data_IF_813465158547
#
_entry.id   IF_813465158547
#
_cell.length_a   1.000
_cell.length_b   1.000
_cell.length_c   1.000
_cell.angle_alpha   90.00
_cell.angle_beta   90.00
_cell.angle_gamma   90.00
#
_symmetry.space_group_name_H-M   'P 1'
#
loop_
_entity.id
_entity.type
_entity.pdbx_description
1 polymer ?
#
# COMPACT_ATOMS: atom_id res chain seq x y z
N UNK A 1 -15.38 -20.43 -7.93
CA UNK A 1 -16.50 -19.76 -7.52
C UNK A 1 -16.60 -20.37 -5.93
N UNK A 2 -15.67 -21.27 -5.32
CA UNK A 2 -16.15 -21.56 -3.77
C UNK A 2 -14.58 -22.00 -3.24
N UNK A 3 -14.68 -21.80 -2.37
CA UNK A 3 -12.77 -22.13 -1.59
C UNK A 3 -13.52 -23.20 0.11
N UNK A 4 -13.18 -24.12 0.11
CA UNK A 4 -13.06 -24.89 1.62
C UNK A 4 -12.18 -24.32 2.80
N UNK A 5 -13.29 -23.98 3.89
CA UNK A 5 -12.57 -23.37 5.21
C UNK A 5 -13.04 -24.78 5.95
N UNK A 6 -12.15 -25.09 6.90
CA UNK A 6 -12.38 -26.11 7.90
C UNK A 6 -13.50 -26.95 7.67
N UNK A 7 -13.48 -27.35 6.09
CA UNK A 7 -14.57 -28.37 5.68
C UNK A 7 -15.57 -28.22 5.49
N UNK A 8 -15.80 -26.50 5.24
CA UNK A 8 -17.56 -25.75 5.42
C UNK A 8 -16.61 -25.00 3.83
N UNK A 9 -17.87 -25.23 3.00
CA UNK A 9 -17.19 -23.86 1.21
C UNK A 9 -17.81 -22.83 2.22
N UNK A 10 -16.88 -21.98 1.11
CA UNK A 10 -17.73 -20.50 1.60
C UNK A 10 -16.89 -20.01 -0.19
N UNK A 11 -18.50 -18.88 -0.49
CA UNK A 11 -18.14 -18.50 -1.60
C UNK A 11 -17.13 -17.85 -1.55
N UNK A 12 -16.07 -17.63 -3.26
CA UNK A 12 -14.79 -17.09 -3.49
C UNK A 12 -15.50 -15.21 -3.06
N UNK A 13 -14.81 -14.58 -2.51
CA UNK A 13 -14.38 -12.65 -2.94
C UNK A 13 -14.93 -12.29 -4.17
N UNK A 14 -14.71 -12.50 -5.16
CA UNK A 14 -14.71 -12.00 -6.79
C UNK A 14 -16.47 -11.88 -7.04
N UNK A 15 -16.88 -13.44 -6.32
CA UNK A 15 -18.08 -13.68 -6.66
C UNK A 15 -18.97 -12.29 -5.77
N UNK A 16 -18.95 -12.10 -4.74
CA UNK A 16 -19.47 -11.27 -3.50
C UNK A 16 -19.35 -9.33 -4.42
N UNK A 17 -17.92 -9.54 -4.94
CA UNK A 17 -17.40 -7.95 -5.48
C UNK A 17 -17.02 -7.99 -6.97
N UNK A 18 -17.56 -8.37 -7.76
CA UNK A 18 -16.96 -8.43 -8.51
C UNK A 18 -16.00 -7.48 -9.23
N UNK A 19 -15.12 -7.26 -10.27
CA UNK A 19 -14.15 -6.66 -11.13
C UNK A 19 -15.31 -5.13 -11.30
N UNK A 20 -13.90 -3.97 -11.09
CA UNK A 20 -14.22 -2.67 -11.22
C UNK A 20 -15.70 -2.25 -10.40
N UNK A 21 -16.54 -3.06 -10.09
CA UNK A 21 -17.67 -2.57 -9.15
C UNK A 21 -17.46 -2.06 -7.65
N UNK A 22 -17.57 -0.98 -6.96
CA UNK A 22 -17.49 -0.37 -5.91
C UNK A 22 -18.80 -0.92 -4.22
N UNK A 23 -18.14 -0.91 -3.72
CA UNK A 23 -19.17 -1.19 -2.40
C UNK A 23 -20.16 0.17 -2.52
N UNK A 24 -21.39 -0.79 -1.78
CA UNK A 24 -22.74 0.05 -1.65
C UNK A 24 -22.41 1.33 -0.38
N UNK A 25 -21.95 1.26 0.53
CA UNK A 25 -21.82 1.88 1.71
C UNK A 25 -20.94 2.93 1.71
N UNK A 26 -19.82 2.74 1.27
CA UNK A 26 -18.59 3.89 0.76
C UNK A 26 -18.04 3.89 0.04
N UNK A 27 -18.51 3.15 -1.07
CA UNK A 27 -17.72 3.26 -2.69
C UNK A 27 -16.51 2.67 -3.10
N UNK A 28 -16.24 1.65 -2.29
CA UNK A 28 -14.81 1.25 -1.76
C UNK A 28 -14.47 0.55 -2.92
N UNK A 29 -13.65 0.67 -3.77
CA UNK A 29 -13.03 -0.40 -4.94
C UNK A 29 -13.37 -2.04 -4.47
N UNK A 30 -13.76 -2.87 -5.53
CA UNK A 30 -14.56 -4.62 -5.21
C UNK A 30 -13.12 -5.32 -4.66
N UNK A 31 -11.58 -5.08 -5.52
CA UNK A 31 -10.10 -5.24 -5.11
C UNK A 31 -10.44 -5.68 -3.73
N UNK A 32 -9.97 -4.35 -3.04
CA UNK A 32 -10.00 -3.97 -1.95
C UNK A 32 -10.96 -4.65 -0.56
N UNK A 33 -12.04 -4.70 -1.00
CA UNK A 33 -13.11 -5.52 -0.68
C UNK A 33 -13.02 -7.21 -0.34
N UNK A 34 -12.22 -7.95 -1.69
CA UNK A 34 -12.01 -8.87 -1.79
C UNK A 34 -10.82 -9.23 -1.00
N UNK A 35 -9.78 -8.40 -1.11
CA UNK A 35 -8.72 -8.62 -0.34
C UNK A 35 -8.95 -8.63 1.52
N UNK A 36 -10.40 -7.81 1.77
CA UNK A 36 -10.31 -7.82 3.20
C UNK A 36 -11.13 -9.14 3.65
N UNK A 37 -11.79 -9.49 2.33
CA UNK A 37 -12.69 -10.79 3.39
C UNK A 37 -11.92 -12.20 2.92
N UNK A 38 -10.70 -12.07 1.59
CA UNK A 38 -9.85 -12.75 2.00
C UNK A 38 -8.79 -12.94 3.21
N UNK A 39 -8.36 -12.41 3.37
CA UNK A 39 -7.65 -11.94 4.93
C UNK A 39 -8.20 -12.30 6.04
N UNK A 40 -9.57 -11.68 6.28
CA UNK A 40 -10.20 -12.53 7.32
C UNK A 40 -10.38 -13.78 7.19
N UNK A 41 -10.92 -14.32 6.30
CA UNK A 41 -11.09 -15.98 6.16
C UNK A 41 -9.76 -16.63 6.35
N UNK A 42 -8.66 -16.23 5.81
CA UNK A 42 -6.87 -16.62 6.59
C UNK A 42 -6.88 -16.66 7.92
N UNK A 43 -7.49 -15.49 8.44
CA UNK A 43 -7.07 -14.75 9.99
C UNK A 43 -8.49 -16.21 10.53
N UNK A 44 -9.43 -16.78 10.30
CA UNK A 44 -10.16 -17.75 10.63
C UNK A 44 -9.82 -19.19 10.32
N UNK A 45 -8.88 -19.25 9.43
CA UNK A 45 -8.41 -20.40 9.31
C UNK A 45 -7.18 -20.82 10.42
N UNK A 46 -6.61 -19.88 10.78
CA UNK A 46 -5.82 -20.22 11.81
C UNK A 46 -6.19 -19.74 13.80
N UNK A 47 -7.13 -19.17 13.46
CA UNK A 47 -8.21 -18.46 14.54
C UNK A 47 -9.79 -18.98 14.93
N UNK A 48 -10.14 -20.17 15.97
CA UNK A 48 -11.36 -20.54 15.94
C UNK A 48 -12.55 -19.00 16.39
N UNK A 49 -11.71 -17.59 17.02
CA UNK A 49 -12.32 -16.10 16.90
C UNK A 49 -11.59 -15.69 16.45
N UNK A 50 -12.41 -14.09 15.40
CA UNK A 50 -11.26 -13.10 14.75
C UNK A 50 -12.28 -11.71 15.47
N UNK A 51 -11.51 -10.91 15.40
CA UNK A 51 -11.94 -9.81 15.65
C UNK A 51 -12.10 -8.71 14.88
N UNK A 52 -13.03 -7.37 14.89
CA UNK A 52 -12.56 -6.63 13.41
C UNK A 52 -11.42 -6.01 13.90
N UNK A 53 -10.71 -5.72 15.02
CA UNK A 53 -9.74 -4.85 14.97
C UNK A 53 -8.00 -5.52 14.91
N UNK A 54 -8.43 -7.05 15.00
CA UNK A 54 -7.58 -7.80 13.89
C UNK A 54 -7.43 -7.59 12.70
N UNK A 55 -8.58 -7.29 12.17
CA UNK A 55 -8.05 -6.81 10.50
C UNK A 55 -7.96 -5.66 10.52
N UNK A 56 -8.82 -4.58 10.96
CA UNK A 56 -8.12 -3.41 10.73
C UNK A 56 -7.07 -3.03 10.71
N UNK A 57 -6.43 -3.79 11.57
CA UNK A 57 -5.15 -3.35 12.27
C UNK A 57 -3.85 -3.55 10.85
N UNK A 58 -4.05 -4.06 10.24
CA UNK A 58 -3.58 -4.99 8.59
C UNK A 58 -4.26 -4.27 7.26
N UNK A 59 -5.19 -3.89 7.75
CA UNK A 59 -6.56 -3.93 5.96
C UNK A 59 -7.16 -2.47 6.43
N UNK A 60 -7.07 -1.59 5.80
CA UNK A 60 -6.99 0.26 6.22
C UNK A 60 -8.54 0.27 5.36
N UNK A 61 -10.07 -0.43 6.12
CA UNK A 61 -11.36 -0.43 5.76
C UNK A 61 -11.97 0.59 6.80
N UNK A 62 -13.10 1.40 6.62
CA UNK A 62 -13.98 2.01 6.96
C UNK A 62 -14.83 0.67 8.09
N UNK A 63 -14.89 1.25 8.80
CA UNK A 63 -15.72 0.24 10.13
C UNK A 63 -16.89 -0.56 9.41
N UNK A 64 -17.86 -0.13 8.20
CA UNK A 64 -19.15 -0.45 8.33
C UNK A 64 -19.30 -1.84 7.13
N UNK A 65 -17.85 -1.63 6.35
CA UNK A 65 -17.27 -2.72 5.41
C UNK A 65 -17.00 -3.55 5.86
N UNK A 66 -15.70 -3.48 7.36
CA UNK A 66 -15.21 -4.44 7.81
C UNK A 66 -16.13 -5.04 8.87
N UNK A 67 -17.73 -4.66 8.80
CA UNK A 67 -18.48 -5.23 9.73
C UNK A 67 -19.78 -5.96 8.77
N UNK A 68 -19.80 -5.75 7.91
CA UNK A 68 -20.65 -6.29 6.27
C UNK A 68 -19.63 -7.51 6.01
N UNK A 69 -18.25 -7.49 5.91
CA UNK A 69 -17.53 -8.79 5.79
C UNK A 69 -17.66 -10.06 6.83
N UNK A 70 -17.58 -9.48 8.19
CA UNK A 70 -18.29 -10.31 9.17
C UNK A 70 -19.29 -10.65 9.19
N UNK A 71 -20.23 -9.69 8.95
CA UNK A 71 -21.78 -10.55 8.69
C UNK A 71 -21.96 -11.69 7.88
N UNK A 72 -21.21 -11.56 6.49
CA UNK A 72 -21.12 -12.11 5.59
C UNK A 72 -20.72 -14.00 5.76
N UNK A 73 -20.01 -13.73 7.13
CA UNK A 73 -18.79 -15.01 7.22
C UNK A 73 -19.15 -15.77 8.39
N UNK A 74 -20.11 -14.65 9.47
CA UNK A 74 -19.51 -15.56 10.74
C UNK A 74 -21.23 -14.77 11.78
N UNK A 75 -20.95 -15.46 12.83
CA UNK A 75 -21.86 -14.66 13.88
C UNK A 75 -21.03 -14.29 15.30
N UNK A 76 -20.94 -13.22 16.08
CA UNK A 76 -20.95 -12.30 17.11
C UNK A 76 -21.26 -13.13 18.18
N UNK A 77 -19.99 -13.75 19.01
CA UNK A 77 -19.97 -13.53 20.34
C UNK A 77 -19.28 -13.15 21.03
N UNK A 78 -19.93 -12.71 22.05
CA UNK A 78 -19.91 -11.64 23.11
C UNK A 78 -18.56 -12.21 23.72
N UNK A 79 -17.48 -11.04 24.26
CA UNK A 79 -16.01 -11.10 24.84
C UNK A 79 -15.06 -12.17 24.25
N UNK A 80 -15.52 -13.00 23.00
CA UNK A 80 -14.71 -13.53 22.15
C UNK A 80 -14.13 -12.63 20.64
N UNK A 81 -15.36 -12.28 19.93
CA UNK A 81 -15.06 -11.75 18.29
C UNK A 81 -16.31 -12.39 17.85
N UNK A 82 -16.00 -13.09 16.42
CA UNK A 82 -16.82 -13.38 15.71
C UNK A 82 -16.05 -15.10 15.50
N UNK A 83 -16.90 -15.70 15.09
CA UNK A 83 -16.92 -17.15 14.60
C UNK A 83 -17.22 -17.31 13.30
N UNK A 84 -17.18 -18.64 12.65
CA UNK A 84 -17.26 -18.84 11.41
C UNK A 84 -19.22 -19.37 11.15
N UNK A 85 -19.66 -18.89 10.46
CA UNK A 85 -21.41 -19.34 10.56
C UNK A 85 -21.51 -21.14 10.99
N UNK A 86 -20.90 -21.91 9.95
CA UNK A 86 -20.31 -23.54 10.23
C UNK A 86 -19.80 -23.87 11.35
N UNK A 87 -19.94 -24.72 12.05
CA UNK A 87 -18.67 -25.35 12.65
C UNK A 87 -17.64 -26.20 11.82
N UNK A 88 -16.52 -26.37 11.95
CA UNK A 88 -15.97 -26.89 11.31
C UNK A 88 -16.33 -28.32 11.17
N UNK A 89 -16.04 -28.81 9.74
CA UNK A 89 -16.38 -29.96 9.63
C UNK A 89 -15.39 -31.64 9.77
N UNK A 90 -14.70 -31.51 10.26
CA UNK A 90 -14.02 -32.65 11.02
C UNK A 90 -14.14 -34.03 10.48
N UNK A 91 -15.25 -34.32 9.79
CA UNK A 91 -15.60 -35.75 8.83
C UNK A 91 -15.36 -35.36 6.93
N UNK A 92 -15.58 -34.35 6.85
CA UNK A 92 -15.19 -33.81 5.42
C UNK A 92 -13.69 -34.50 4.53
N UNK A 93 -12.53 -33.97 5.46
CA UNK A 93 -11.38 -34.85 5.16
C UNK A 93 -11.26 -35.91 4.98
N UNK A 94 -11.81 -36.45 5.86
CA UNK A 94 -11.67 -38.21 5.87
C UNK A 94 -12.44 -38.66 4.69
N UNK A 95 -13.82 -38.33 4.46
CA UNK A 95 -14.40 -38.90 3.37
C UNK A 95 -14.00 -37.56 1.92
N UNK A 96 -12.93 -36.66 1.66
CA UNK A 96 -13.07 -36.13 0.62
C UNK A 96 -11.52 -35.91 0.96
N UNK A 97 -10.21 -36.83 1.46
CA UNK A 97 -8.92 -36.55 1.21
C UNK A 97 -8.42 -35.71 0.19
N UNK A 98 -8.77 -36.18 -1.03
CA UNK A 98 -8.15 -35.54 -2.33
C UNK A 98 -8.24 -33.92 -2.67
N UNK A 99 -9.96 -33.77 -1.96
CA UNK A 99 -10.02 -32.32 -2.41
C UNK A 99 -9.54 -31.41 -0.83
N UNK A 100 -9.24 -31.98 0.20
CA UNK A 100 -9.11 -31.48 1.16
C UNK A 100 -7.80 -31.00 1.48
N UNK A 101 -6.54 -32.22 0.51
CA UNK A 101 -5.13 -32.20 0.68
C UNK A 101 -5.04 -30.60 -0.99
N UNK A 102 -5.96 -31.42 -1.72
CA UNK A 102 -5.71 -29.64 -2.80
C UNK A 102 -6.21 -28.75 -2.28
N UNK A 103 -6.64 -28.05 -1.72
CA UNK A 103 -7.63 -26.99 -1.11
C UNK A 103 -6.11 -26.49 0.14
N UNK A 104 -5.91 -27.67 1.05
CA UNK A 104 -4.27 -27.04 1.76
C UNK A 104 -3.50 -26.31 0.68
N UNK A 105 -3.46 -26.85 -0.15
CA UNK A 105 -2.26 -26.61 -1.00
C UNK A 105 -2.37 -25.20 -1.69
N UNK A 106 -4.05 -25.07 -2.36
CA UNK A 106 -4.18 -23.53 -2.65
C UNK A 106 -4.07 -22.39 -0.88
N UNK A 107 -4.62 -22.72 -0.04
CA UNK A 107 -4.03 -21.81 1.11
C UNK A 107 -3.52 -21.59 1.58
N UNK A 108 -1.94 -22.76 1.33
CA UNK A 108 -0.53 -22.45 1.35
C UNK A 108 0.18 -21.91 0.81
N UNK A 109 -0.20 -21.46 -0.95
CA UNK A 109 0.38 -20.46 -1.67
C UNK A 109 -0.05 -19.39 -1.48
N UNK A 110 -1.80 -18.97 -0.63
CA UNK A 110 -2.03 -18.17 -0.26
C UNK A 110 -1.47 -17.33 0.59
N UNK A 111 -1.25 -17.87 1.66
CA UNK A 111 -0.48 -17.65 3.17
C UNK A 111 0.54 -17.08 2.63
N UNK A 112 1.25 -18.02 1.86
CA UNK A 112 2.51 -17.75 1.24
C UNK A 112 2.46 -16.24 0.56
N UNK A 113 1.96 -16.08 -0.18
CA UNK A 113 1.63 -14.89 -1.26
C UNK A 113 1.35 -13.58 -0.17
N UNK A 114 0.27 -13.84 0.42
CA UNK A 114 -0.23 -13.00 1.68
C UNK A 114 1.05 -11.99 2.53
N UNK A 115 1.78 -12.91 3.24
CA UNK A 115 3.38 -12.91 3.99
C UNK A 115 4.13 -12.53 2.98
N UNK A 116 4.84 -12.41 1.47
CA UNK A 116 5.35 -11.88 0.84
C UNK A 116 4.75 -10.38 0.28
N UNK A 117 3.23 -10.10 0.61
CA UNK A 117 3.01 -8.55 0.20
C UNK A 117 2.93 -7.98 1.61
N UNK A 118 3.14 -8.42 2.95
CA UNK A 118 3.12 -7.88 4.43
C UNK A 118 4.86 -7.37 4.25
N UNK A 119 5.77 -8.55 4.25
CA UNK A 119 6.95 -8.09 4.40
C UNK A 119 7.85 -7.75 3.09
N UNK A 120 7.27 -7.14 1.81
CA UNK A 120 7.68 -6.84 0.87
C UNK A 120 7.92 -5.24 1.06
N UNK A 121 9.40 -4.80 1.06
CA UNK A 121 9.08 -2.78 2.03
C UNK A 121 8.14 -2.08 0.93
N UNK A 122 7.43 -1.58 1.42
CA UNK A 122 6.51 -0.53 0.36
C UNK A 122 7.53 0.79 0.05
N UNK A 123 8.42 0.20 -1.12
CA UNK A 123 8.75 1.23 -1.94
C UNK A 123 8.08 1.56 -3.23
N UNK A 124 7.34 2.95 -3.18
CA UNK A 124 6.35 3.26 -4.52
C UNK A 124 7.35 3.30 -5.33
N UNK A 125 6.62 2.87 -6.68
CA UNK A 125 6.94 2.44 -8.26
C UNK A 125 8.27 3.21 -8.54
N UNK A 126 9.69 3.03 -7.86
CA UNK A 126 10.70 4.01 -8.68
C UNK A 126 10.50 4.19 -10.19
N UNK A 127 9.77 5.62 -10.43
CA UNK A 127 9.92 5.66 -11.88
C UNK A 127 11.29 5.29 -13.11
N UNK A 128 11.13 4.40 -13.69
CA UNK A 128 12.22 4.45 -14.21
C UNK A 128 12.13 4.96 -15.25
N UNK A 129 13.45 6.09 -14.72
CA UNK A 129 13.61 7.51 -15.78
C UNK A 129 14.74 6.61 -16.61
N UNK A 130 13.52 6.48 -18.47
CA UNK A 130 14.13 6.00 -19.26
C UNK A 130 15.61 6.49 -19.90
N UNK A 131 16.59 5.73 -19.66
CA UNK A 131 17.65 5.93 -20.15
C UNK A 131 17.28 5.70 -21.11
N UNK A 132 18.22 7.00 -21.93
CA UNK A 132 18.07 7.06 -23.67
C UNK A 132 19.40 6.03 -23.43
N UNK A 133 19.40 4.90 -23.92
CA UNK A 133 20.87 4.33 -24.85
C UNK A 133 21.42 4.92 -26.45
N UNK A 134 22.20 5.56 -25.87
CA UNK A 134 23.17 6.36 -27.11
C UNK A 134 24.29 5.33 -26.56
N UNK A 135 23.97 4.53 -27.86
CA UNK A 135 25.42 4.03 -28.06
C UNK A 135 26.42 4.95 -28.43
N UNK A 136 27.27 5.16 -27.77
CA UNK A 136 28.41 6.05 -28.38
C UNK A 136 29.32 4.81 -28.97
N UNK A 137 29.12 4.45 -30.43
CA UNK A 137 30.05 3.81 -31.34
C UNK A 137 31.11 4.91 -30.89
N UNK A 138 32.64 4.05 -30.49
CA UNK A 138 33.87 4.36 -30.16
C UNK A 138 34.62 4.71 -31.92
N UNK A 139 35.21 6.27 -32.15
CA UNK A 139 35.89 6.21 -32.62
C UNK A 139 37.15 6.74 -32.35
N UNK A 140 38.32 5.25 -32.89
CA UNK A 140 39.40 5.27 -32.91
C UNK A 140 40.49 6.51 -33.10
N UNK A 141 41.03 7.70 -32.51
CA UNK A 141 42.22 8.66 -33.48
C UNK A 141 43.07 8.87 -32.15
N UNK A 142 44.36 7.97 -32.83
CA UNK A 142 45.67 8.45 -31.92
C UNK A 142 46.16 9.51 -32.94
N UNK A 143 46.76 10.54 -32.28
CA UNK A 143 47.98 11.17 -33.07
C UNK A 143 48.40 12.50 -32.42
N UNK A 144 49.28 12.22 -32.37
CA UNK A 144 50.33 12.87 -30.78
C UNK A 144 50.71 14.39 -31.35
N UNK A 145 50.67 15.17 -30.79
CA UNK A 145 51.53 16.36 -30.65
C UNK A 145 52.11 17.01 -29.43
N UNK A 146 53.24 17.02 -29.14
CA UNK A 146 54.34 17.87 -28.39
C UNK A 146 53.65 19.10 -27.67
N UNK A 147 54.30 19.62 -26.28
CA UNK A 147 53.95 20.98 -25.80
C UNK A 147 54.35 22.24 -26.60
N UNK A 148 53.50 23.68 -26.23
CA UNK A 148 54.15 24.80 -26.11
C UNK A 148 53.31 25.61 -25.48
N UNK A 149 53.64 26.46 -24.15
CA UNK A 149 52.92 27.40 -23.59
C UNK A 149 52.17 27.79 -22.95
N UNK A 150 51.69 28.39 -22.11
CA UNK A 150 51.99 29.45 -21.46
C UNK A 150 51.41 29.82 -20.27
N UNK A 151 52.39 29.84 -18.97
CA UNK A 151 52.13 30.51 -17.44
C UNK A 151 51.04 31.88 -17.70
N UNK A 152 50.40 32.06 -16.35
CA UNK A 152 50.19 33.24 -15.98
C UNK A 152 48.79 33.87 -16.12
N UNK A 153 47.77 33.99 -15.53
CA UNK A 153 47.57 34.70 -13.59
C UNK A 153 46.32 34.91 -13.63
N UNK A 154 45.84 34.72 -12.44
CA UNK A 154 45.53 35.48 -11.15
C UNK A 154 46.14 36.86 -11.23
N UNK A 155 45.46 38.09 -11.28
CA UNK A 155 45.67 39.42 -10.55
C UNK A 155 44.48 40.47 -10.98
N UNK A 156 43.82 41.01 -10.16
CA UNK A 156 43.03 42.05 -9.50
C UNK A 156 43.42 43.32 -10.33
N UNK A 157 42.41 44.29 -10.69
CA UNK A 157 42.78 45.53 -10.32
C UNK A 157 41.00 45.82 -10.39
N UNK A 158 40.10 47.02 -9.07
CA UNK A 158 40.01 48.37 -8.71
C UNK A 158 39.85 49.47 -10.08
N UNK A 159 39.44 49.98 -10.17
CA UNK A 159 38.83 51.10 -9.26
C UNK A 159 37.44 52.11 -9.69
N UNK A 160 36.78 52.45 -9.07
CA UNK A 160 36.19 53.34 -8.28
C UNK A 160 34.89 54.26 -8.42
N UNK A 161 34.28 54.96 -7.63
CA UNK A 161 33.51 55.77 -7.70
C UNK A 161 32.31 56.30 -8.84
N UNK A 162 30.64 56.63 -8.01
CA UNK A 162 30.45 56.69 -6.70
C UNK A 162 28.85 56.62 -6.96
N UNK A 163 28.01 56.26 -5.86
CA UNK A 163 27.97 57.22 -4.58
C UNK A 163 26.20 56.41 -4.23
N UNK A 164 25.55 56.65 -3.25
CA UNK A 164 24.74 56.39 -2.36
C UNK A 164 24.09 55.14 -1.50
N UNK A 165 23.94 55.67 0.01
CA UNK A 165 23.65 54.95 0.57
C UNK A 165 22.21 54.78 0.84
N UNK A 166 21.95 53.47 1.85
CA UNK A 166 20.63 52.42 1.79
C UNK A 166 19.36 52.98 2.52
N UNK A 167 18.34 53.37 2.38
CA UNK A 167 17.85 54.28 3.39
C UNK A 167 16.47 53.18 3.60
N UNK A 168 16.33 52.81 4.74
CA UNK A 168 15.27 51.94 5.35
C UNK A 168 13.50 52.03 5.39
N UNK A 169 13.31 50.91 4.58
CA UNK A 169 11.77 50.90 4.76
C UNK A 169 11.00 50.14 6.09
N UNK A 170 10.69 51.17 7.06
CA UNK A 170 10.20 50.69 8.31
C UNK A 170 8.45 51.11 7.68
N UNK A 171 7.57 50.27 7.19
CA UNK A 171 6.09 50.83 7.86
C UNK A 171 5.07 49.75 9.03
N UNK A 172 4.90 50.42 10.03
CA UNK A 172 4.15 49.73 11.10
C UNK A 172 3.02 50.53 10.49
N UNK A 173 1.76 49.75 10.59
CA UNK A 173 0.67 49.71 10.79
C UNK A 173 0.03 49.69 12.06
N UNK A 174 -0.81 50.22 12.04
CA UNK A 174 -1.67 50.71 13.61
C UNK A 174 -2.69 49.64 14.05
N UNK A 175 -2.90 49.53 15.13
CA UNK A 175 -4.08 48.39 15.74
C UNK A 175 -5.26 48.71 15.91
N UNK A 176 -6.43 47.78 16.11
CA UNK A 176 -7.74 47.74 17.03
C UNK A 176 -9.03 47.50 16.04
N UNK A 177 -9.77 47.22 16.42
CA UNK A 177 -10.50 46.84 17.30
C UNK A 177 -11.51 45.85 17.36
N UNK A 178 -11.93 45.36 18.52
CA UNK A 178 -12.61 44.22 18.72
C UNK A 178 -13.91 45.10 19.04
N UNK A 179 -15.12 43.64 19.26
CA UNK A 179 -16.44 43.52 19.44
C UNK A 179 -17.10 42.39 19.82
N UNK A 180 -17.10 41.81 20.91
CA UNK A 180 -17.63 40.44 21.63
C UNK A 180 -19.85 40.94 20.89
N UNK A 181 -20.47 39.87 21.08
CA UNK A 181 -21.66 39.95 21.34
C UNK A 181 -22.35 38.72 21.70
N UNK A 182 -22.14 38.61 22.86
CA UNK A 182 -23.05 37.48 23.48
C UNK A 182 -24.32 38.55 23.74
#
# INVERSE_FOLDING_TARGET
VAALVHGNWVVNSDVLWPKDTLSFENGIPADLMCRARDYTILTFMENEYVTRAQVSSVISLPSDEIQEIFEGLGIRTPGKGWQLLQPPDEDFPRRFPDIAQRQELLWENKRKSWKEMMEAPSHPPQRQRRRSNRDSIGSENEERNVGRGRHRQRDSSISDDGSGEPVKGKKVNKSRKASETA
#
